data_IF_683179665705
#
_entry.id   IF_683179665705
#
_cell.length_a   1.000
_cell.length_b   1.000
_cell.length_c   1.000
_cell.angle_alpha   90.00
_cell.angle_beta   90.00
_cell.angle_gamma   90.00
#
_symmetry.space_group_name_H-M   'P 1'
#
loop_
_entity.id
_entity.type
_entity.pdbx_description
1 polymer ?
#
# COMPACT_ATOMS: atom_id res chain seq x y z
N UNK A 1 -8.05 -12.27 16.47
CA UNK A 1 -6.82 -11.69 16.02
C UNK A 1 -7.15 -10.23 15.20
N UNK A 2 -6.85 -9.18 15.71
CA UNK A 2 -6.92 -8.17 15.30
C UNK A 2 -6.45 -8.46 13.46
N UNK A 3 -6.96 -8.06 12.84
CA UNK A 3 -6.51 -8.07 11.03
C UNK A 3 -5.86 -6.73 11.19
N UNK A 4 -4.69 -6.80 10.75
CA UNK A 4 -3.79 -5.56 10.72
C UNK A 4 -4.34 -5.15 9.24
N UNK A 5 -4.61 -3.60 9.05
CA UNK A 5 -5.62 -3.08 7.88
C UNK A 5 -4.05 -2.72 7.52
N UNK A 6 -3.62 -3.29 6.25
CA UNK A 6 -1.85 -3.06 5.33
C UNK A 6 -3.21 -1.81 4.45
N UNK A 7 -2.00 -0.87 4.69
CA UNK A 7 -2.84 0.65 3.78
C UNK A 7 -1.05 1.16 3.06
N UNK A 8 -1.60 1.61 1.87
CA UNK A 8 -0.48 2.19 1.15
C UNK A 8 -0.32 3.37 2.07
N UNK A 9 1.38 4.23 2.59
CA UNK A 9 1.94 4.90 3.19
C UNK A 9 1.59 6.71 1.89
N UNK A 10 1.46 6.28 0.90
CA UNK A 10 1.31 7.59 0.04
C UNK A 10 -0.18 7.86 0.00
N UNK A 11 -0.87 6.73 -0.62
CA UNK A 11 -2.51 7.40 -0.98
C UNK A 11 -3.60 6.90 0.33
N UNK A 12 -3.05 5.90 1.48
CA UNK A 12 -3.68 5.63 2.29
C UNK A 12 -4.57 4.18 2.23
N UNK A 13 -4.56 3.67 0.67
CA UNK A 13 -5.31 3.32 0.08
C UNK A 13 -5.15 1.50 0.68
N UNK A 14 -6.02 0.80 1.32
CA UNK A 14 -5.93 -0.52 1.76
C UNK A 14 -5.93 -1.34 0.20
N UNK A 15 -5.17 -2.75 0.94
CA UNK A 15 -4.85 -3.76 0.08
C UNK A 15 -6.15 -4.08 -0.48
N UNK A 16 -7.07 -4.46 -0.21
CA UNK A 16 -8.52 -4.88 -1.42
C UNK A 16 -8.84 -3.69 -1.94
N UNK A 17 -8.61 -2.23 -2.17
CA UNK A 17 -8.35 -1.49 -3.16
C UNK A 17 -7.44 -1.61 -3.95
N UNK A 18 -6.40 -2.21 -3.80
CA UNK A 18 -5.49 -2.08 -4.88
C UNK A 18 -4.58 -3.02 -5.55
N UNK A 19 -4.21 -3.59 -6.59
CA UNK A 19 -3.87 -5.04 -7.17
C UNK A 19 -2.64 -5.40 -6.55
N UNK A 20 -1.94 -4.45 -5.89
CA UNK A 20 -0.59 -4.71 -5.52
C UNK A 20 -0.33 -3.60 -4.32
N UNK A 21 0.23 -4.46 -3.03
CA UNK A 21 0.70 -3.74 -2.13
C UNK A 21 1.94 -4.12 -1.57
N UNK A 22 3.20 -3.44 -1.66
CA UNK A 22 4.46 -4.24 -1.37
C UNK A 22 4.58 -3.09 0.20
N UNK A 23 4.83 -4.47 0.97
CA UNK A 23 5.49 -3.57 2.35
C UNK A 23 6.82 -3.57 2.86
N UNK A 24 7.16 -2.19 2.63
CA UNK A 24 8.80 -2.25 3.25
C UNK A 24 8.75 -2.05 4.76
N UNK A 25 10.10 -1.80 5.21
CA UNK A 25 10.19 -2.06 6.33
C UNK A 25 9.68 -0.64 7.54
N UNK A 26 9.52 0.48 6.87
CA UNK A 26 8.83 1.89 7.31
C UNK A 26 7.47 1.88 6.79
N UNK A 27 7.49 1.66 5.36
CA UNK A 27 6.12 1.88 5.04
C UNK A 27 5.57 1.11 3.86
N UNK A 28 4.33 1.19 3.34
CA UNK A 28 4.02 0.13 2.42
C UNK A 28 3.62 1.61 0.83
N UNK A 29 3.37 0.39 0.15
CA UNK A 29 3.17 1.02 -1.35
C UNK A 29 2.69 0.24 -2.65
N UNK A 30 1.79 0.92 -2.83
CA UNK A 30 1.01 0.56 -3.79
C UNK A 30 0.83 0.71 -5.41
N UNK A 31 0.89 -0.40 -6.15
CA UNK A 31 0.76 -0.53 -7.78
C UNK A 31 -0.04 1.24 -8.02
N UNK A 32 -0.59 2.20 -8.14
CA UNK A 32 -0.61 3.18 -8.28
C UNK A 32 0.39 4.50 -7.81
N UNK A 33 0.71 3.94 -6.80
CA UNK A 33 1.92 5.30 -6.67
C UNK A 33 3.52 4.57 -6.80
N UNK A 34 3.48 3.74 -7.46
CA UNK A 34 4.65 2.94 -8.42
C UNK A 34 4.63 3.39 -9.62
N UNK A 35 3.28 3.41 -10.25
CA UNK A 35 2.86 3.95 -11.44
C UNK A 35 3.55 5.58 -11.84
N UNK A 36 3.07 6.10 -11.12
CA UNK A 36 3.44 7.96 -10.52
C UNK A 36 4.53 8.53 -10.13
N UNK A 37 5.21 7.13 -9.56
CA UNK A 37 6.68 7.76 -9.00
C UNK A 37 7.60 8.37 -10.36
N UNK A 38 7.54 9.46 -10.46
CA UNK A 38 8.74 9.90 -12.23
C UNK A 38 9.90 10.40 -11.48
#
# INVERSE_FOLDING_TARGET
MAKEILTCSFCGRKKAETNLLIAGIEAHICDRCIEQAH
#
